data_IF_021270095507
#
_entry.id   IF_021270095507
#
_cell.length_a   1.000
_cell.length_b   1.000
_cell.length_c   1.000
_cell.angle_alpha   90.00
_cell.angle_beta   90.00
_cell.angle_gamma   90.00
#
_symmetry.space_group_name_H-M   'P 1'
#
loop_
_entity.id
_entity.type
_entity.pdbx_description
1 polymer ?
#
# COMPACT_ATOMS: atom_id res chain seq x y z
N UNK A 1 -2.13 -32.47 -17.55
CA UNK A 1 -2.39 -31.50 -17.04
C UNK A 1 -1.85 -31.59 -16.06
N UNK A 2 -0.20 -31.18 -15.97
CA UNK A 2 0.72 -31.68 -14.68
C UNK A 2 0.61 -30.52 -13.90
N UNK A 3 0.01 -30.79 -12.57
CA UNK A 3 0.57 -29.55 -11.60
C UNK A 3 1.60 -29.64 -11.11
N UNK A 4 1.96 -28.59 -11.51
CA UNK A 4 3.69 -28.38 -11.55
C UNK A 4 3.63 -27.74 -10.08
N UNK A 5 4.63 -28.88 -9.02
CA UNK A 5 4.66 -28.55 -7.83
C UNK A 5 5.12 -27.40 -7.30
N UNK A 6 4.32 -26.58 -6.52
CA UNK A 6 5.01 -25.20 -5.86
C UNK A 6 6.37 -25.57 -5.30
N UNK A 7 7.18 -24.96 -5.67
CA UNK A 7 8.48 -25.58 -4.84
C UNK A 7 8.40 -24.94 -3.51
N UNK A 8 8.83 -25.41 -2.76
CA UNK A 8 8.96 -24.85 -0.86
C UNK A 8 9.75 -23.26 -1.77
N UNK A 9 10.81 -23.28 -1.93
CA UNK A 9 11.72 -21.89 -2.53
C UNK A 9 11.04 -20.80 -2.90
N UNK A 10 9.76 -21.68 -3.87
CA UNK A 10 8.89 -20.13 -4.41
C UNK A 10 7.93 -19.80 -3.48
N UNK A 11 7.61 -20.59 -2.69
CA UNK A 11 6.54 -20.28 -1.58
C UNK A 11 7.60 -19.18 -0.87
N UNK A 12 8.61 -19.61 0.15
CA UNK A 12 9.57 -19.11 0.66
C UNK A 12 10.18 -17.12 0.00
N UNK A 13 10.18 -17.34 -1.07
CA UNK A 13 10.18 -16.37 -1.73
C UNK A 13 9.84 -15.77 -1.98
N UNK A 14 8.05 -16.16 -2.14
CA UNK A 14 7.04 -14.92 -2.87
C UNK A 14 6.04 -14.30 -0.91
N UNK A 15 6.93 -15.41 0.33
CA UNK A 15 6.58 -14.52 1.50
C UNK A 15 6.98 -13.75 1.90
N UNK A 16 9.12 -13.63 1.84
CA UNK A 16 9.47 -13.14 1.64
C UNK A 16 9.28 -11.85 1.18
N UNK A 17 9.03 -11.12 0.14
CA UNK A 17 8.86 -10.53 -0.70
C UNK A 17 7.32 -9.62 0.05
N UNK A 18 6.46 -10.67 0.15
CA UNK A 18 5.28 -10.10 1.19
C UNK A 18 5.90 -9.64 2.44
N UNK A 19 6.40 -10.10 2.83
CA UNK A 19 6.77 -9.33 4.66
C UNK A 19 7.48 -7.90 4.19
N UNK A 20 8.39 -8.41 3.31
CA UNK A 20 9.20 -7.25 2.83
C UNK A 20 8.45 -5.82 2.71
N UNK A 21 7.54 -6.14 1.61
CA UNK A 21 6.48 -5.06 1.39
C UNK A 21 5.53 -4.46 2.40
N UNK A 22 5.48 -5.26 2.93
CA UNK A 22 4.66 -4.91 4.53
C UNK A 22 5.43 -3.96 5.12
N UNK A 23 6.14 -4.31 5.72
CA UNK A 23 7.35 -3.66 6.81
C UNK A 23 7.49 -2.35 5.53
N UNK A 24 8.04 -1.88 4.54
CA UNK A 24 8.14 -1.06 3.75
C UNK A 24 7.26 -0.24 3.13
N UNK A 25 6.14 -1.24 2.78
CA UNK A 25 4.69 -0.41 2.97
C UNK A 25 4.37 0.58 3.94
N UNK A 26 4.70 0.03 5.40
CA UNK A 26 4.46 0.92 6.40
C UNK A 26 5.65 1.94 5.98
N UNK A 27 6.55 1.62 6.15
CA UNK A 27 7.49 3.17 6.44
C UNK A 27 7.36 4.25 4.96
N UNK A 28 7.18 3.59 3.84
CA UNK A 28 6.80 4.25 2.83
C UNK A 28 5.50 5.10 2.83
N UNK A 29 4.84 4.45 3.27
CA UNK A 29 3.69 4.76 3.51
C UNK A 29 3.42 6.37 4.98
N UNK A 30 4.20 6.14 5.39
CA UNK A 30 4.19 7.05 6.70
C UNK A 30 5.09 8.30 5.86
N UNK A 31 6.24 7.87 5.01
CA UNK A 31 7.03 8.75 4.43
C UNK A 31 6.14 9.74 3.68
N UNK A 32 5.43 8.94 2.97
CA UNK A 32 4.35 9.92 1.99
C UNK A 32 3.53 10.97 2.66
N UNK A 33 2.91 10.24 4.01
CA UNK A 33 2.46 11.10 4.47
C UNK A 33 2.90 12.33 5.26
N UNK A 34 4.36 12.13 5.53
CA UNK A 34 5.22 13.12 6.34
C UNK A 34 5.53 14.36 4.60
N UNK A 35 5.56 13.95 3.89
CA UNK A 35 6.43 14.02 2.67
C UNK A 35 5.08 15.18 2.13
N UNK A 36 3.70 14.91 2.46
CA UNK A 36 2.55 15.24 1.97
C UNK A 36 1.71 16.27 2.71
N UNK A 37 2.36 16.09 4.37
CA UNK A 37 1.96 17.67 5.65
C UNK A 37 2.89 18.66 5.30
N UNK A 38 4.36 18.33 4.73
CA UNK A 38 5.18 19.62 4.33
C UNK A 38 4.71 20.21 3.19
N UNK A 39 4.46 20.17 2.14
CA UNK A 39 3.84 20.14 0.99
C UNK A 39 2.62 21.14 0.99
N UNK A 40 1.70 20.21 1.80
CA UNK A 40 0.46 20.95 1.72
C UNK A 40 0.21 22.06 2.59
N UNK A 41 -0.25 23.62 1.61
CA UNK A 41 -0.38 24.89 2.01
C UNK A 41 -1.31 24.38 3.65
N UNK A 42 -1.23 24.84 5.36
CA UNK A 42 -1.73 24.52 5.75
C UNK A 42 -1.27 23.56 6.92
N UNK A 43 -0.28 22.48 6.16
CA UNK A 43 0.45 20.92 6.76
C UNK A 43 -0.61 20.13 7.05
N UNK A 44 -0.31 18.87 8.00
CA UNK A 44 -1.65 18.16 7.93
C UNK A 44 -2.69 18.35 9.04
N UNK A 45 -2.61 19.62 8.99
CA UNK A 45 -3.67 20.08 9.92
C UNK A 45 -5.13 20.51 8.83
N UNK A 46 -4.76 21.19 7.41
CA UNK A 46 -5.45 21.76 6.53
C UNK A 46 -5.54 20.47 5.33
N UNK A 47 -5.35 19.54 5.36
CA UNK A 47 -4.93 18.31 4.58
C UNK A 47 -6.41 17.49 4.28
N UNK A 48 -6.95 18.13 3.01
CA UNK A 48 -8.24 17.47 2.81
C UNK A 48 -7.91 15.51 3.19
N UNK A 49 -8.79 15.08 3.14
CA UNK A 49 -9.10 13.63 3.86
C UNK A 49 -8.52 12.92 2.33
N UNK A 50 -8.91 12.68 1.43
CA UNK A 50 -9.09 12.46 0.50
C UNK A 50 -7.06 12.12 0.04
N UNK A 51 -6.43 13.57 -0.08
CA UNK A 51 -4.89 13.62 -0.12
C UNK A 51 -4.88 12.99 0.75
N UNK A 52 -4.86 13.01 1.85
CA UNK A 52 -4.38 12.35 2.70
C UNK A 52 -3.86 10.77 2.49
N UNK A 53 -5.32 10.03 2.29
CA UNK A 53 -5.30 9.05 1.35
C UNK A 53 -4.73 8.54 0.34
N UNK A 54 -4.77 9.21 -0.60
CA UNK A 54 -3.91 9.49 -2.08
C UNK A 54 -2.36 9.69 -1.86
N UNK A 55 -1.52 10.34 -0.71
CA UNK A 55 -0.41 10.10 -0.38
C UNK A 55 0.01 8.92 0.31
N UNK A 56 -0.71 8.37 1.27
CA UNK A 56 -0.42 7.21 1.84
C UNK A 56 -0.26 5.90 0.89
N UNK A 57 -1.39 6.19 -0.12
CA UNK A 57 -1.03 4.61 -1.34
C UNK A 57 -0.01 4.80 -2.08
N UNK A 58 0.31 6.81 -2.26
CA UNK A 58 1.65 7.01 -2.94
C UNK A 58 3.08 5.82 -2.31
N UNK A 59 2.96 5.73 -1.24
CA UNK A 59 4.15 6.04 -0.44
C UNK A 59 4.25 4.13 -0.28
N UNK A 60 3.10 3.29 0.00
CA UNK A 60 2.66 2.21 -0.11
C UNK A 60 3.05 1.29 -1.49
N UNK A 61 2.50 1.76 -2.67
CA UNK A 61 2.41 1.36 -3.78
C UNK A 61 4.16 1.42 -4.27
N UNK A 62 4.89 2.38 -3.82
CA UNK A 62 5.98 1.80 -4.41
C UNK A 62 6.60 0.79 -3.40
N UNK A 63 6.67 0.95 -2.20
CA UNK A 63 6.86 -0.60 -1.82
C UNK A 63 6.94 -1.49 -2.29
N UNK A 64 5.08 -1.64 -2.95
CA UNK A 64 4.26 -2.93 -3.02
C UNK A 64 5.05 -2.81 -4.54
N UNK A 65 5.82 -2.34 -5.48
CA UNK A 65 5.92 -2.65 -6.50
C UNK A 65 7.23 -2.34 -6.48
N UNK A 66 8.52 -2.51 -5.90
CA UNK A 66 9.70 -2.59 -5.87
C UNK A 66 9.70 -4.16 -5.35
N UNK A 67 9.03 -4.25 -4.32
CA UNK A 67 8.78 -6.35 -3.49
C UNK A 67 8.29 -7.32 -4.92
N UNK A 68 7.95 -7.12 -5.92
CA UNK A 68 7.46 -7.93 -6.74
C UNK A 68 7.99 -7.27 -8.31
N UNK A 69 9.30 -6.36 -8.10
CA UNK A 69 9.58 -5.98 -9.30
C UNK A 69 11.00 -6.76 -10.03
N UNK A 70 10.81 -6.85 -10.94
CA UNK A 70 12.04 -8.08 -11.72
C UNK A 70 12.54 -7.31 -12.74
N UNK A 71 13.85 -6.98 -12.68
CA UNK A 71 14.53 -5.85 -13.18
C UNK A 71 14.70 -6.22 -14.85
N UNK A 72 14.25 -7.34 -15.54
CA UNK A 72 14.01 -7.89 -16.57
C UNK A 72 12.60 -7.39 -17.39
N UNK A 73 11.82 -7.22 -16.30
CA UNK A 73 10.27 -6.21 -16.75
C UNK A 73 10.21 -5.14 -17.85
N UNK A 74 9.61 -5.29 -19.04
CA UNK A 74 9.45 -4.27 -19.68
C UNK A 74 8.72 -2.84 -19.21
N UNK A 75 8.63 -1.70 -19.41
CA UNK A 75 7.69 -0.85 -18.93
C UNK A 75 6.61 -0.46 -18.79
N UNK A 76 6.05 -1.57 -19.76
CA UNK A 76 4.82 -1.52 -19.61
C UNK A 76 4.16 -2.12 -18.78
N UNK A 77 4.69 -3.35 -18.44
CA UNK A 77 4.18 -4.29 -17.08
C UNK A 77 4.47 -3.85 -15.81
N UNK A 78 6.03 -2.82 -16.05
CA UNK A 78 5.87 -2.28 -15.11
C UNK A 78 4.72 -1.29 -14.30
N UNK A 79 4.96 -0.29 -14.95
CA UNK A 79 3.60 0.68 -15.39
C UNK A 79 2.33 0.04 -15.08
N UNK A 80 2.12 -0.95 -15.36
CA UNK A 80 0.23 -2.29 -15.30
C UNK A 80 0.94 -2.30 -13.52
N UNK A 81 1.83 -3.07 -13.27
CA UNK A 81 2.03 -3.32 -11.60
C UNK A 81 1.82 -1.91 -10.61
N UNK A 82 2.77 -1.11 -10.79
CA UNK A 82 2.48 0.07 -9.91
C UNK A 82 1.10 0.50 -9.89
N UNK A 83 0.17 0.30 -11.38
CA UNK A 83 -1.20 1.14 -11.11
C UNK A 83 -2.06 0.21 -10.72
N UNK A 84 -1.86 -1.28 -10.62
CA UNK A 84 -2.77 -2.54 -9.83
C UNK A 84 -2.52 -2.35 -8.43
N UNK A 85 -1.14 -2.25 -7.85
CA UNK A 85 -0.56 -2.35 -6.78
C UNK A 85 -0.65 -0.76 -5.79
N UNK A 86 -1.01 0.24 -6.63
CA UNK A 86 -1.45 1.68 -6.15
C UNK A 86 -2.91 1.57 -6.14
N UNK A 87 -3.64 0.91 -6.82
CA UNK A 87 -5.46 0.81 -6.77
C UNK A 87 -5.73 0.15 -5.58
N UNK A 88 -4.92 -1.08 -5.05
CA UNK A 88 -4.59 -1.77 -4.13
C UNK A 88 -4.48 -1.07 -2.41
N UNK A 89 -3.47 -0.28 -2.52
CA UNK A 89 -3.26 0.42 -2.03
C UNK A 89 -4.17 1.22 -0.99
N UNK A 90 -5.18 1.72 -2.41
CA UNK A 90 -5.59 3.24 -2.13
C UNK A 90 -7.37 2.21 -1.48
N UNK A 91 -7.00 1.22 -2.01
CA UNK A 91 -8.31 0.45 -1.64
C UNK A 91 -8.17 0.07 -0.08
N UNK A 92 -6.75 -0.28 0.07
CA UNK A 92 -6.66 -0.49 1.77
C UNK A 92 -6.77 0.67 2.58
N UNK A 93 -6.33 2.29 2.28
CA UNK A 93 -6.16 2.83 2.81
C UNK A 93 -8.02 3.35 2.74
N UNK A 94 -8.62 3.39 2.19
CA UNK A 94 -10.02 3.52 2.45
C UNK A 94 -10.58 2.37 3.32
N UNK A 95 -10.35 1.32 3.14
CA UNK A 95 -10.70 0.34 4.61
C UNK A 95 -9.87 0.54 5.60
N UNK A 96 -8.65 1.27 5.67
CA UNK A 96 -8.60 1.97 6.65
C UNK A 96 -8.84 3.04 7.38
N UNK A 97 -9.52 3.92 6.74
CA UNK A 97 -10.74 4.88 7.00
C UNK A 97 -11.74 4.29 7.79
N UNK A 98 -12.23 3.42 7.30
CA UNK A 98 -14.08 2.79 7.97
C UNK A 98 -13.32 1.72 8.74
N UNK A 99 -12.28 1.14 9.23
CA UNK A 99 -11.60 0.58 10.33
C UNK A 99 -11.36 1.95 11.58
N UNK A 100 -11.00 2.95 11.13
CA UNK A 100 -10.55 4.05 12.25
C UNK A 100 -11.90 4.32 12.81
N UNK A 101 -12.72 4.32 12.12
CA UNK A 101 -14.09 5.72 12.20
C UNK A 101 -15.02 3.58 13.21
N UNK A 102 -14.68 2.99 13.30
CA UNK A 102 -15.46 1.71 13.90
C UNK A 102 -14.60 1.87 15.70
N UNK A 103 -13.21 1.76 15.43
CA UNK A 103 -12.61 1.60 16.60
C UNK A 103 -12.13 2.98 17.44
N UNK A 104 -12.18 3.73 16.50
CA UNK A 104 -11.53 5.06 17.28
C UNK A 104 -12.72 6.21 16.71
N UNK A 105 -13.36 6.29 16.81
CA UNK A 105 -15.24 6.89 16.42
C UNK A 105 -14.92 8.77 16.33
N UNK A 106 -14.30 9.06 17.50
CA UNK A 106 -13.84 10.53 17.88
C UNK A 106 -12.37 11.20 17.38
N UNK A 107 -10.98 10.05 16.72
CA UNK A 107 -10.37 10.48 16.25
C UNK A 107 -10.48 11.06 14.65
N UNK A 108 -11.61 9.68 14.11
CA UNK A 108 -12.34 10.04 12.54
C UNK A 108 -12.93 11.11 11.96
N UNK A 109 -13.90 11.46 13.55
CA UNK A 109 -15.03 12.50 13.11
C UNK A 109 -14.28 13.87 13.60
N UNK A 110 -13.26 13.93 13.83
CA UNK A 110 -12.16 15.22 13.95
C UNK A 110 -11.44 15.31 12.71
N UNK A 111 -10.88 14.27 12.31
CA UNK A 111 -9.64 14.47 10.86
C UNK A 111 -11.10 14.55 9.78
N UNK A 112 -12.29 14.66 9.87
CA UNK A 112 -12.70 14.67 8.54
C UNK A 112 -13.14 16.01 8.76
N UNK A 113 -13.38 17.23 9.63
CA UNK A 113 -13.32 18.35 9.70
C UNK A 113 -12.45 19.12 9.75
N UNK A 114 -10.85 18.93 10.36
CA UNK A 114 -9.48 19.30 9.56
C UNK A 114 -8.95 18.07 10.53
N UNK A 115 -7.85 18.08 9.98
CA UNK A 115 -6.83 16.62 10.13
C UNK A 115 -6.29 17.34 11.31
N UNK A 116 -6.42 17.04 12.34
CA UNK A 116 -6.09 16.98 13.86
C UNK A 116 -5.63 16.09 14.19
N UNK A 117 -3.98 15.82 14.23
CA UNK A 117 -3.60 14.84 14.77
C UNK A 117 -2.30 14.19 14.02
N UNK A 118 -1.28 14.23 15.23
CA UNK A 118 -0.23 13.62 15.22
C UNK A 118 0.08 12.53 14.31
N UNK A 119 0.92 12.70 13.22
CA UNK A 119 1.31 11.23 12.18
C UNK A 119 1.27 9.81 12.86
N UNK A 120 1.66 9.94 14.35
CA UNK A 120 1.36 8.53 14.97
C UNK A 120 0.17 8.83 15.51
N UNK A 121 -1.04 9.29 15.03
CA UNK A 121 -2.70 8.83 15.68
C UNK A 121 -2.83 7.28 15.26
N UNK A 122 -3.83 6.49 15.86
CA UNK A 122 -4.29 5.03 15.38
C UNK A 122 -4.93 5.52 14.24
N UNK A 123 -5.89 6.43 13.55
CA UNK A 123 -6.13 6.64 12.74
C UNK A 123 -5.87 6.70 11.72
N UNK A 124 -4.19 7.28 11.82
CA UNK A 124 -3.32 7.16 10.42
C UNK A 124 -2.86 6.31 10.31
N UNK A 125 -2.19 5.70 11.31
CA UNK A 125 -1.54 3.94 11.47
C UNK A 125 -2.27 3.14 10.91
N UNK A 126 -3.61 3.27 11.04
CA UNK A 126 -4.82 2.26 10.81
C UNK A 126 -4.83 2.34 8.76
N UNK A 127 -4.82 3.56 8.18
CA UNK A 127 -5.11 4.00 6.50
C UNK A 127 -3.57 3.55 6.15
N UNK A 128 -2.48 3.08 6.76
CA UNK A 128 -1.09 3.24 6.82
C UNK A 128 -1.03 1.23 6.79
N UNK A 129 -1.81 0.96 7.35
CA UNK A 129 -1.42 -0.63 7.40
C UNK A 129 -2.46 -1.21 6.40
N UNK A 130 -3.45 -0.92 6.42
CA UNK A 130 -4.45 -1.26 5.36
C UNK A 130 -4.16 -0.98 3.86
N UNK A 131 -3.12 0.45 3.97
CA UNK A 131 -2.91 0.57 2.30
C UNK A 131 -1.87 -0.43 2.08
N UNK A 132 -0.48 -0.66 3.24
CA UNK A 132 0.43 -1.64 3.11
C UNK A 132 0.06 -3.25 2.55
N UNK A 133 -1.57 -3.85 3.44
CA UNK A 133 -1.87 -4.67 3.12
C UNK A 133 -2.08 -4.81 1.82
N UNK A 134 -3.19 -3.73 1.10
CA UNK A 134 -3.37 -3.81 -0.36
C UNK A 134 -2.51 -3.91 -1.32
N UNK A 135 -1.94 -3.09 -1.11
CA UNK A 135 -0.53 -2.52 -1.76
C UNK A 135 0.19 -4.37 -2.48
N UNK A 136 0.15 -4.77 -0.88
CA UNK A 136 1.43 -5.82 -0.89
C UNK A 136 0.57 -7.57 -1.33
N UNK A 137 -0.91 -7.02 -1.26
CA UNK A 137 -1.62 -8.38 -1.36
C UNK A 137 -2.22 -8.54 -3.20
N UNK A 138 -2.34 -6.92 -3.72
CA UNK A 138 -2.52 -6.74 -5.28
C UNK A 138 -1.22 -7.28 -6.01
N UNK A 139 0.01 -6.55 -5.51
CA UNK A 139 0.95 -6.65 -6.05
C UNK A 139 1.58 -8.16 -6.49
N UNK A 140 1.44 -8.71 -4.88
CA UNK A 140 1.62 -10.10 -4.90
C UNK A 140 0.37 -11.11 -5.97
N UNK A 141 -0.69 -10.63 -5.84
CA UNK A 141 -1.44 -11.55 -7.06
C UNK A 141 -0.94 -10.93 -8.38
N UNK A 142 -1.15 -10.36 -8.58
CA UNK A 142 -0.68 -9.92 -9.94
C UNK A 142 0.45 -10.38 -10.59
N UNK A 143 2.05 -10.45 -9.71
CA UNK A 143 2.66 -11.54 -9.65
C UNK A 143 2.79 -13.10 -9.95
N UNK A 144 1.91 -13.51 -8.95
CA UNK A 144 1.35 -14.63 -9.07
C UNK A 144 0.71 -14.97 -10.38
N UNK A 145 -0.69 -14.19 -11.05
CA UNK A 145 -1.06 -14.36 -12.13
C UNK A 145 -0.16 -13.86 -13.22
N UNK A 146 1.16 -13.49 -13.49
CA UNK A 146 1.95 -13.19 -14.73
C UNK A 146 3.15 -14.48 -14.62
N UNK A 147 3.12 -15.07 -13.37
CA UNK A 147 3.91 -16.26 -13.34
C UNK A 147 3.19 -17.38 -13.76
N UNK A 148 2.10 -17.57 -13.62
CA UNK A 148 0.85 -18.65 -14.19
C UNK A 148 0.23 -18.46 -15.64
N UNK A 149 0.07 -17.00 -16.01
CA UNK A 149 0.12 -16.74 -17.71
C UNK A 149 0.99 -16.52 -18.35
N UNK A 150 1.92 -16.38 -18.23
CA UNK A 150 3.47 -16.07 -19.03
C UNK A 150 4.53 -16.76 -18.91
N UNK A 151 4.06 -17.62 -17.93
CA UNK A 151 5.21 -18.66 -17.66
C UNK A 151 6.57 -17.78 -17.11
N UNK A 152 6.41 -16.40 -16.38
CA UNK A 152 7.44 -15.89 -16.18
C UNK A 152 7.99 -16.37 -15.30
N UNK A 153 9.48 -16.90 -14.94
CA UNK A 153 10.30 -17.75 -14.39
C UNK A 153 10.48 -16.67 -13.18
#
# INVERSE_FOLDING_TARGET
>A
MGLQEISVEYVIAVSVRAGLGLLFGIMLGMAGLITAAIVAPGGLFAMPLWLLVTAIAIGCSISGTISYFKPETDWVTFGKTLAIVFAGAMIGAWIGVWWGEVFYPEGVRNERLVAYGDFRSPPNMARIMWSAIGSTATGGFYYAFRAWRFHEV
#
